data_IF_132834539364
#
_entry.id   IF_132834539364
#
_cell.length_a   1.000
_cell.length_b   1.000
_cell.length_c   1.000
_cell.angle_alpha   90.00
_cell.angle_beta   90.00
_cell.angle_gamma   90.00
#
_symmetry.space_group_name_H-M   'P 1'
#
loop_
_entity.id
_entity.type
_entity.pdbx_description
1 polymer ?
#
# COMPACT_ATOMS: atom_id res chain seq x y z
N UNK A 1 17.45 -8.81 2.16
CA UNK A 1 17.43 -7.39 2.67
C UNK A 1 16.88 -7.07 1.08
N UNK A 2 16.79 -5.53 1.34
CA UNK A 2 16.06 -4.91 -0.06
C UNK A 2 16.55 -5.25 -1.63
N UNK A 3 18.50 -5.15 -1.42
CA UNK A 3 19.29 -5.48 -1.84
C UNK A 3 19.25 -6.95 -2.79
N UNK A 4 18.62 -8.12 -2.29
CA UNK A 4 18.29 -9.25 -2.54
C UNK A 4 17.29 -9.44 -3.33
N UNK A 5 16.74 -8.88 -2.98
CA UNK A 5 15.24 -8.89 -3.80
C UNK A 5 15.15 -7.91 -4.80
N UNK A 6 16.16 -7.20 -5.49
CA UNK A 6 16.45 -6.62 -6.67
C UNK A 6 17.69 -7.68 -7.53
N UNK A 7 18.13 -8.57 -7.15
CA UNK A 7 19.12 -9.24 -7.78
C UNK A 7 18.38 -10.67 -8.19
N UNK A 8 17.84 -10.85 -7.18
CA UNK A 8 16.26 -11.87 -8.01
C UNK A 8 16.26 -11.77 -9.35
N UNK A 9 16.05 -13.23 -9.66
CA UNK A 9 15.28 -13.07 -11.33
C UNK A 9 14.46 -13.52 -11.83
N UNK A 10 13.47 -12.86 -12.41
CA UNK A 10 12.33 -12.84 -13.02
C UNK A 10 12.53 -13.86 -14.03
N UNK A 11 11.89 -15.51 -13.80
CA UNK A 11 11.87 -16.60 -14.66
C UNK A 11 11.74 -16.49 -16.13
N UNK A 12 10.35 -15.50 -16.02
CA UNK A 12 9.59 -15.50 -17.64
C UNK A 12 10.74 -14.37 -18.35
N UNK A 13 11.21 -13.02 -17.78
CA UNK A 13 11.84 -12.22 -18.77
C UNK A 13 13.44 -13.13 -18.84
N UNK A 14 14.22 -13.70 -17.65
CA UNK A 14 15.27 -13.81 -16.93
C UNK A 14 15.75 -12.58 -16.67
N UNK A 15 14.92 -11.74 -16.55
CA UNK A 15 15.59 -10.33 -16.23
C UNK A 15 15.83 -9.96 -14.58
N UNK A 16 16.81 -9.48 -14.07
CA UNK A 16 17.00 -9.39 -12.59
C UNK A 16 15.89 -8.40 -12.31
N UNK A 17 14.85 -8.92 -10.93
CA UNK A 17 13.16 -8.26 -11.10
C UNK A 17 13.52 -6.55 -10.11
N UNK A 18 14.98 -6.41 -9.60
CA UNK A 18 15.45 -4.70 -9.44
C UNK A 18 15.01 -3.81 -11.05
N UNK A 19 15.35 -4.39 -11.88
CA UNK A 19 14.92 -4.25 -13.17
C UNK A 19 13.92 -4.01 -14.02
N UNK A 20 12.98 -4.72 -13.42
CA UNK A 20 11.73 -5.18 -13.88
C UNK A 20 10.75 -4.06 -13.80
N UNK A 21 9.55 -4.14 -15.02
CA UNK A 21 8.69 -2.97 -14.96
C UNK A 21 7.59 -4.01 -13.96
N UNK A 22 6.44 -3.70 -13.64
CA UNK A 22 5.68 -4.00 -13.09
C UNK A 22 4.71 -3.59 -11.87
N UNK A 23 4.15 -4.54 -11.14
CA UNK A 23 3.33 -3.72 -9.79
C UNK A 23 4.04 -4.38 -8.67
N UNK A 24 4.04 -3.52 -7.73
CA UNK A 24 4.37 -3.92 -6.48
C UNK A 24 3.73 -3.74 -5.49
N UNK A 25 3.48 -4.28 -4.34
CA UNK A 25 2.77 -4.13 -3.00
C UNK A 25 3.56 -4.26 -1.96
N UNK A 26 3.09 -3.45 -0.88
CA UNK A 26 3.85 -3.12 0.81
C UNK A 26 2.99 -3.59 1.65
N UNK A 27 3.46 -4.30 2.67
CA UNK A 27 2.36 -5.28 3.83
C UNK A 27 3.04 -5.19 5.15
N UNK A 28 1.89 -5.06 6.01
CA UNK A 28 2.73 -4.39 7.31
C UNK A 28 3.39 -5.59 8.33
N UNK A 29 3.90 -5.64 9.78
CA UNK A 29 4.30 -6.51 10.33
C UNK A 29 2.94 -7.56 10.52
N UNK A 30 1.63 -7.58 10.54
CA UNK A 30 0.60 -8.04 10.52
C UNK A 30 0.20 -9.05 8.88
N UNK A 31 0.87 -8.67 8.23
CA UNK A 31 0.36 -9.03 6.65
C UNK A 31 -0.37 -8.36 6.03
N UNK A 32 -0.97 -6.85 6.51
CA UNK A 32 -1.69 -6.50 5.70
C UNK A 32 -1.63 -5.80 4.48
N UNK A 33 -2.28 -6.06 3.87
CA UNK A 33 -1.98 -5.13 2.52
C UNK A 33 -1.79 -3.47 2.84
N UNK A 34 -0.66 -2.43 2.67
CA UNK A 34 -1.11 -1.46 2.58
C UNK A 34 -1.19 -0.23 1.48
N UNK A 35 -0.51 -0.61 0.65
CA UNK A 35 -0.35 0.03 -0.74
C UNK A 35 -0.10 -0.95 -1.96
N UNK A 36 -0.44 -0.41 -2.96
CA UNK A 36 -0.22 -1.09 -4.61
C UNK A 36 0.21 0.28 -5.57
N UNK A 37 0.89 -0.01 -6.31
CA UNK A 37 1.47 0.89 -7.15
C UNK A 37 2.64 -0.32 -8.49
N UNK A 38 2.07 0.82 -9.57
CA UNK A 38 2.84 0.21 -10.80
C UNK A 38 4.37 0.94 -10.95
N UNK A 39 5.22 0.41 -11.62
CA UNK A 39 6.34 1.17 -12.59
C UNK A 39 6.68 1.15 -14.00
N UNK A 40 6.84 1.93 -14.61
CA UNK A 40 7.17 1.54 -16.56
C UNK A 40 8.54 2.02 -15.96
N UNK A 41 9.48 1.85 -15.07
CA UNK A 41 10.66 2.71 -15.07
C UNK A 41 11.68 1.17 -14.82
N UNK A 42 11.62 0.95 -13.32
CA UNK A 42 12.26 -0.02 -12.85
C UNK A 42 11.35 -0.41 -11.48
N UNK A 43 11.40 -1.28 -10.81
CA UNK A 43 11.08 -1.93 -9.24
C UNK A 43 12.33 -0.98 -8.40
N UNK A 44 13.56 -1.45 -8.54
CA UNK A 44 14.62 -0.66 -7.58
C UNK A 44 14.32 0.82 -7.56
N UNK A 45 13.88 1.76 -8.68
CA UNK A 45 14.19 2.96 -8.28
C UNK A 45 12.51 3.43 -7.82
N UNK A 46 11.45 2.90 -8.37
CA UNK A 46 10.55 3.47 -7.66
C UNK A 46 10.28 2.91 -6.20
N UNK A 47 10.29 1.32 -6.04
CA UNK A 47 9.79 1.07 -4.40
C UNK A 47 11.67 1.88 -3.88
N UNK A 48 12.42 2.41 -4.06
CA UNK A 48 13.96 2.78 -3.62
C UNK A 48 12.75 4.26 -3.23
N UNK A 49 12.56 4.89 -4.22
CA UNK A 49 11.81 5.86 -4.07
C UNK A 49 10.78 6.34 -2.86
N UNK A 50 10.09 5.25 -2.48
CA UNK A 50 9.02 4.58 -1.37
C UNK A 50 10.06 4.75 -0.21
N UNK A 51 10.88 3.91 -0.04
CA UNK A 51 11.27 3.35 0.93
C UNK A 51 12.20 4.35 1.85
N UNK A 52 13.05 5.08 0.71
CA UNK A 52 14.07 6.24 1.21
C UNK A 52 13.78 7.78 1.18
N UNK A 53 12.58 8.02 0.44
CA UNK A 53 12.16 9.48 -0.04
C UNK A 53 11.26 10.17 0.74
N UNK A 54 11.12 9.29 2.02
CA UNK A 54 10.02 10.03 2.66
C UNK A 54 11.03 10.79 4.03
N UNK A 55 12.11 10.44 4.20
CA UNK A 55 13.29 11.78 4.76
C UNK A 55 13.22 12.85 4.06
N UNK A 56 12.73 13.08 2.72
CA UNK A 56 12.69 14.24 2.57
C UNK A 56 11.32 14.89 2.75
N UNK A 57 11.56 16.45 3.40
CA UNK A 57 10.99 17.41 4.00
C UNK A 57 9.55 18.02 2.99
N UNK A 58 9.51 17.25 1.91
CA UNK A 58 8.14 18.36 0.63
C UNK A 58 7.28 17.39 1.57
N UNK A 59 5.94 18.27 1.28
CA UNK A 59 5.02 18.12 1.69
C UNK A 59 4.19 16.89 0.75
N UNK A 60 4.69 16.61 -0.20
CA UNK A 60 3.95 15.71 -1.16
C UNK A 60 3.58 14.70 -1.43
N UNK A 61 4.60 13.50 -0.21
CA UNK A 61 4.31 11.89 0.09
C UNK A 61 4.62 11.44 1.59
N UNK A 62 3.73 12.15 1.95
CA UNK A 62 3.58 11.42 3.34
C UNK A 62 2.59 10.82 3.53
N UNK A 63 2.09 10.04 2.66
CA UNK A 63 0.87 9.58 3.12
C UNK A 63 1.02 7.93 3.96
N UNK A 64 2.24 6.96 3.16
CA UNK A 64 2.94 5.90 3.85
C UNK A 64 3.58 5.86 4.57
N UNK A 65 3.91 5.14 6.27
CA UNK A 65 4.95 5.45 6.99
C UNK A 65 6.03 4.71 6.66
N UNK A 66 7.27 4.40 5.90
CA UNK A 66 8.17 3.10 5.35
C UNK A 66 8.56 2.25 6.81
N UNK A 67 8.06 3.05 8.08
CA UNK A 67 8.38 2.08 8.93
C UNK A 67 7.25 0.38 9.26
N UNK A 68 5.91 1.17 9.04
CA UNK A 68 5.17 0.44 8.62
C UNK A 68 4.87 -0.56 7.56
N UNK A 69 6.23 -0.41 6.59
CA UNK A 69 6.34 -1.69 5.51
C UNK A 69 7.35 -2.75 6.30
N UNK A 70 6.72 -3.95 6.70
CA UNK A 70 7.82 -4.91 6.36
C UNK A 70 8.10 -6.02 5.90
N UNK A 71 7.23 -6.33 5.21
CA UNK A 71 7.44 -6.69 3.51
C UNK A 71 6.91 -6.71 2.50
N UNK A 72 7.53 -6.99 1.58
CA UNK A 72 6.60 -6.11 -0.49
C UNK A 72 6.61 -7.34 -1.34
N UNK A 73 6.07 -7.51 -1.78
CA UNK A 73 5.65 -8.33 -3.32
C UNK A 73 5.54 -7.88 -4.37
N UNK A 74 6.36 -8.35 -5.51
CA UNK A 74 6.61 -7.84 -6.57
C UNK A 74 6.22 -8.85 -7.78
N UNK A 75 5.42 -8.06 -8.63
CA UNK A 75 4.63 -9.01 -10.14
C UNK A 75 5.35 -8.36 -10.61
N UNK A 76 6.55 -9.22 -11.30
CA UNK A 76 7.17 -8.75 -12.85
C UNK A 76 6.11 -8.74 -14.34
N UNK A 77 5.96 -8.02 -14.90
CA UNK A 77 5.35 -7.79 -16.10
C UNK A 77 6.78 -7.44 -17.45
N UNK A 78 8.10 -8.44 -17.07
CA UNK A 78 8.98 -7.37 -17.90
C UNK A 78 8.71 -7.51 -19.41
N UNK A 79 8.11 -8.69 -19.73
CA UNK A 79 7.49 -8.92 -21.14
C UNK A 79 6.81 -8.11 -21.50
N UNK A 80 6.18 -7.42 -21.58
CA UNK A 80 5.52 -6.54 -21.99
C UNK A 80 6.17 -4.94 -22.17
N UNK A 81 7.25 -5.25 -22.44
CA UNK A 81 8.30 -3.44 -22.17
C UNK A 81 8.48 -3.12 -23.55
N UNK A 82 8.79 -4.10 -24.53
CA UNK A 82 9.07 -3.84 -26.33
C UNK A 82 7.10 -3.78 -26.34
N UNK A 83 6.01 -3.73 -26.28
CA UNK A 83 4.83 -3.28 -26.86
C UNK A 83 4.29 -1.75 -27.33
N UNK A 84 3.63 -1.87 -28.22
CA UNK A 84 3.91 -0.57 -28.16
C UNK A 84 3.11 0.09 -26.99
N UNK A 85 3.20 1.30 -26.62
CA UNK A 85 2.88 2.56 -25.59
C UNK A 85 1.24 2.33 -25.08
N UNK A 86 0.35 2.15 -25.92
CA UNK A 86 -0.45 1.50 -25.53
C UNK A 86 -0.79 0.59 -24.95
N UNK A 87 -0.60 -0.62 -25.67
CA UNK A 87 -0.71 -1.77 -25.43
C UNK A 87 -0.49 -2.30 -23.93
N UNK A 88 1.39 -1.59 -23.56
CA UNK A 88 1.79 -1.42 -22.65
C UNK A 88 1.14 -0.90 -21.33
N UNK A 89 0.46 0.44 -21.51
CA UNK A 89 0.06 0.86 -20.90
C UNK A 89 -1.24 -0.03 -19.98
N UNK A 90 -2.09 -0.23 -21.09
CA UNK A 90 -3.41 -1.34 -21.19
C UNK A 90 -2.72 -2.41 -20.35
N UNK A 91 -1.76 -3.19 -20.56
CA UNK A 91 -1.40 -4.46 -19.72
C UNK A 91 -0.75 -4.11 -18.61
N UNK A 92 -0.14 -2.96 -18.60
CA UNK A 92 0.18 -2.82 -16.60
C UNK A 92 -0.87 -2.42 -15.92
N UNK A 93 -1.98 -1.64 -16.59
CA UNK A 93 -2.86 -1.21 -15.93
C UNK A 93 -3.58 -1.95 -15.66
N UNK A 94 -3.78 -2.82 -16.33
CA UNK A 94 -5.12 -4.19 -16.10
C UNK A 94 -4.18 -5.36 -14.29
N UNK A 95 -3.18 -5.23 -15.02
CA UNK A 95 -2.21 -5.67 -13.41
C UNK A 95 -2.35 -4.95 -12.04
N UNK A 96 -2.17 -3.65 -11.80
CA UNK A 96 -2.33 -2.78 -11.01
C UNK A 96 -3.74 -2.75 -10.48
N UNK A 97 -4.73 -2.66 -11.69
CA UNK A 97 -5.88 -3.21 -11.28
C UNK A 97 -6.08 -3.92 -10.39
N UNK A 98 -6.18 -5.45 -10.78
CA UNK A 98 -6.32 -7.00 -10.60
C UNK A 98 -5.38 -7.08 -8.86
N UNK A 99 -4.15 -6.28 -8.73
CA UNK A 99 -3.25 -6.40 -7.85
C UNK A 99 -4.31 -5.65 -6.86
N UNK A 100 -4.47 -4.49 -6.76
CA UNK A 100 -5.49 -4.00 -5.92
C UNK A 100 -6.36 -4.22 -5.62
N UNK A 101 -7.28 -4.56 -6.56
CA UNK A 101 -8.59 -5.59 -5.84
C UNK A 101 -8.34 -6.81 -5.05
N UNK A 102 -7.47 -7.26 -5.23
CA UNK A 102 -6.57 -8.84 -4.80
C UNK A 102 -6.68 -8.05 -3.25
N UNK A 103 -5.72 -7.34 -2.97
CA UNK A 103 -5.45 -6.81 -1.85
C UNK A 103 -6.68 -5.82 -0.84
N UNK A 104 -7.30 -5.15 -1.64
CA UNK A 104 -8.64 -4.79 -0.88
C UNK A 104 -9.34 -5.98 -0.33
N UNK A 105 -9.51 -7.26 -1.80
CA UNK A 105 -10.21 -8.29 -1.05
C UNK A 105 -9.65 -8.84 0.55
N UNK A 106 -8.29 -9.16 0.39
CA UNK A 106 -7.44 -9.56 1.26
C UNK A 106 -7.18 -9.00 2.46
N UNK A 107 -7.62 -7.79 2.54
CA UNK A 107 -7.64 -6.76 3.47
C UNK A 107 -8.65 -7.14 4.67
N UNK A 108 -7.94 -6.57 6.06
CA UNK A 108 -8.85 -6.87 7.12
C UNK A 108 -9.71 -5.77 6.96
N UNK A 109 -9.54 -4.68 6.48
CA UNK A 109 -9.84 -3.22 6.07
C UNK A 109 -11.08 -3.40 5.11
N UNK A 110 -11.00 -4.26 4.23
CA UNK A 110 -11.25 -3.75 2.99
C UNK A 110 -11.13 -2.59 2.44
N UNK A 111 -10.01 -2.10 2.53
CA UNK A 111 -9.33 -0.83 2.22
C UNK A 111 -8.00 -0.80 2.46
N UNK A 112 -7.18 0.02 1.60
CA UNK A 112 -5.43 0.28 1.75
C UNK A 112 -5.32 1.77 1.63
N UNK A 113 -4.64 2.32 1.28
CA UNK A 113 -3.94 3.62 1.77
C UNK A 113 -3.20 4.20 0.36
N UNK A 114 -4.14 3.67 -1.12
CA UNK A 114 -4.14 4.33 -2.03
C UNK A 114 -4.95 5.53 -2.24
N UNK A 115 -4.50 7.08 -2.30
CA UNK A 115 -5.09 8.10 -2.82
C UNK A 115 -5.83 7.85 -3.85
N UNK A 116 -5.76 7.00 -4.53
CA UNK A 116 -6.45 7.00 -6.10
C UNK A 116 -6.72 5.86 -6.33
N UNK A 117 -7.51 5.67 -7.45
CA UNK A 117 -8.18 3.74 -7.43
C UNK A 117 -7.01 3.90 -8.97
N UNK A 118 -6.38 2.81 -8.85
CA UNK A 118 -5.70 2.28 -10.29
C UNK A 118 -7.05 2.31 -11.92
N UNK A 119 -6.19 2.86 -13.12
CA UNK A 119 -7.55 2.71 -13.99
C UNK A 119 -8.46 1.49 -14.07
N UNK A 120 -9.63 1.90 -13.87
CA UNK A 120 -10.85 0.49 -13.51
C UNK A 120 -10.30 -0.03 -15.02
N UNK A 121 -10.31 -1.65 -15.08
CA UNK A 121 -9.72 -2.69 -15.99
C UNK A 121 -10.51 -3.93 -15.98
N UNK A 122 -10.16 -4.68 -16.52
CA UNK A 122 -10.87 -5.91 -16.73
C UNK A 122 -9.61 -7.01 -15.61
N UNK A 123 -10.16 -7.40 -14.47
CA UNK A 123 -10.02 -8.30 -13.30
C UNK A 123 -8.89 -9.98 -14.09
N UNK A 124 -7.25 -9.84 -14.15
CA UNK A 124 -6.52 -10.83 -15.20
C UNK A 124 -5.60 -11.56 -14.15
N UNK A 125 -5.79 -13.17 -14.33
CA UNK A 125 -5.52 -13.65 -13.41
C UNK A 125 -3.68 -13.40 -13.25
N UNK A 126 -3.45 -13.33 -11.85
CA UNK A 126 -2.55 -12.57 -11.28
C UNK A 126 -1.13 -13.55 -11.18
N UNK A 127 -0.06 -13.00 -12.03
CA UNK A 127 1.09 -13.61 -12.55
C UNK A 127 1.76 -13.88 -10.97
N UNK A 128 3.17 -14.89 -11.45
CA UNK A 128 3.97 -15.02 -10.46
C UNK A 128 4.58 -13.93 -9.42
N UNK A 129 4.19 -14.20 -8.54
CA UNK A 129 4.52 -12.92 -7.37
C UNK A 129 6.14 -13.13 -6.74
N UNK A 130 6.99 -12.53 -6.49
CA UNK A 130 7.80 -12.67 -5.61
C UNK A 130 7.77 -11.73 -3.95
N UNK A 131 7.76 -12.37 -2.78
CA UNK A 131 8.01 -11.62 -1.31
C UNK A 131 9.19 -11.68 -0.97
N UNK A 132 9.28 -10.25 -0.02
CA UNK A 132 10.46 -10.63 0.67
C UNK A 132 10.44 -9.47 1.56
N UNK A 133 11.23 -9.65 2.72
CA UNK A 133 11.08 -9.45 4.06
C UNK A 133 12.64 -8.11 3.72
N UNK A 134 11.64 -6.69 4.04
CA UNK A 134 12.15 -5.38 4.71
C UNK A 134 13.03 -5.45 5.70
N UNK A 135 12.49 -6.03 6.27
CA UNK A 135 13.03 -5.77 7.85
C UNK A 135 14.04 -7.06 8.56
N UNK A 136 14.99 -7.09 8.86
CA UNK A 136 15.43 -8.13 9.53
C UNK A 136 15.46 -8.17 10.79
N UNK A 137 15.47 -9.55 11.03
CA UNK A 137 14.84 -10.51 12.06
C UNK A 137 15.27 -10.06 13.12
N UNK A 138 17.08 -9.03 13.37
CA UNK A 138 17.31 -8.74 14.51
C UNK A 138 16.69 -7.28 15.24
N UNK A 139 16.34 -6.37 13.98
CA UNK A 139 15.34 -5.49 14.21
C UNK A 139 13.87 -4.97 14.47
N UNK A 140 13.45 -6.62 13.92
CA UNK A 140 12.23 -6.90 14.00
C UNK A 140 11.46 -6.59 15.24
N UNK A 141 11.95 -7.37 16.23
CA UNK A 141 11.03 -7.08 16.97
C UNK A 141 10.79 -5.41 18.43
N UNK A 142 12.09 -5.06 18.01
CA UNK A 142 11.65 -3.50 18.24
C UNK A 142 11.24 -3.10 17.29
N UNK A 143 10.92 -3.25 16.12
CA UNK A 143 9.61 -2.15 15.15
C UNK A 143 8.37 -2.82 14.99
N UNK A 144 8.30 -4.14 15.62
CA UNK A 144 6.69 -4.92 15.43
C UNK A 144 5.90 -5.09 16.92
N UNK A 145 6.87 -3.94 18.03
CA UNK A 145 6.07 -3.48 18.70
C UNK A 145 5.07 -2.82 18.96
N UNK A 146 4.00 -3.82 19.65
CA UNK A 146 2.61 -2.23 19.39
C UNK A 146 2.67 -0.80 19.77
N UNK A 147 3.58 -0.64 20.56
CA UNK A 147 3.35 1.10 21.62
C UNK A 147 4.16 1.41 20.32
N UNK A 148 5.42 1.00 19.86
CA UNK A 148 5.81 2.24 18.63
C UNK A 148 5.57 1.87 17.49
N UNK A 149 4.91 1.05 17.47
CA UNK A 149 3.89 1.06 15.97
C UNK A 149 2.58 1.99 16.17
N UNK A 150 1.74 2.31 17.60
CA UNK A 150 0.87 3.27 17.83
C UNK A 150 1.58 4.32 17.98
N UNK A 151 2.98 4.78 18.51
CA UNK A 151 3.61 6.10 18.41
C UNK A 151 3.52 6.60 16.74
N UNK A 152 3.47 5.88 16.08
CA UNK A 152 3.96 6.03 14.65
C UNK A 152 2.97 6.31 14.12
N UNK A 153 1.85 5.51 14.15
CA UNK A 153 0.73 5.67 13.42
C UNK A 153 0.21 6.94 13.49
N UNK A 154 0.22 6.90 15.03
CA UNK A 154 -0.73 8.43 15.63
C UNK A 154 0.47 9.91 14.66
N UNK A 155 1.53 9.60 14.65
CA UNK A 155 2.07 10.93 14.15
C UNK A 155 2.20 10.76 12.90
N UNK A 156 2.13 9.94 12.31
CA UNK A 156 1.76 9.61 10.14
C UNK A 156 0.29 10.34 10.33
N UNK A 157 -0.57 10.17 10.93
CA UNK A 157 -1.91 10.40 10.89
C UNK A 157 -2.52 11.80 11.43
N UNK A 158 -1.56 12.40 12.07
CA UNK A 158 -1.15 13.70 12.63
C UNK A 158 -0.91 14.43 11.43
N UNK A 159 0.41 13.66 10.84
CA UNK A 159 0.63 14.35 9.47
C UNK A 159 0.15 14.42 8.46
N UNK A 160 -0.38 13.54 8.08
CA UNK A 160 -1.62 13.58 7.02
C UNK A 160 -2.73 14.19 6.96
N UNK A 161 -3.10 14.58 7.91
CA UNK A 161 -4.17 15.79 8.60
C UNK A 161 -3.55 17.39 8.36
N UNK A 162 -2.58 17.33 8.90
CA UNK A 162 -1.74 18.50 8.69
C UNK A 162 -1.69 18.60 6.97
N UNK A 163 -1.01 17.95 6.49
CA UNK A 163 -1.11 18.11 4.89
C UNK A 163 -2.26 18.30 4.39
N UNK A 164 -3.57 17.31 4.85
CA UNK A 164 -4.40 17.99 4.14
C UNK A 164 -5.59 19.31 4.13
N UNK A 165 -4.90 19.77 5.77
CA UNK A 165 -5.49 21.37 5.89
C UNK A 165 -4.36 22.15 4.83
N UNK A 166 -3.09 22.18 4.97
CA UNK A 166 -2.30 22.54 4.12
C UNK A 166 -2.36 22.75 2.82
N UNK A 167 -2.88 21.86 1.98
CA UNK A 167 -2.81 21.76 0.73
C UNK A 167 -4.58 22.52 0.37
N UNK A 168 -4.86 22.76 1.11
CA UNK A 168 -6.29 23.62 1.06
C UNK A 168 -7.30 22.38 0.52
N UNK A 169 -7.74 22.24 -0.84
CA UNK A 169 -8.41 21.37 -1.54
C UNK A 169 -7.76 20.02 -1.50
N UNK A 170 -8.51 19.15 -0.94
CA UNK A 170 -8.00 17.56 -1.23
C UNK A 170 -8.96 16.64 -1.74
N UNK A 171 -8.26 15.92 -2.47
CA UNK A 171 -9.30 14.70 -3.00
C UNK A 171 -9.71 13.87 -1.96
N UNK A 172 -10.84 13.50 -2.18
CA UNK A 172 -11.80 12.59 -1.44
C UNK A 172 -11.04 11.24 -1.32
N UNK A 173 -9.91 10.96 -2.48
CA UNK A 173 -9.25 9.75 -1.79
C UNK A 173 -8.07 10.26 -0.49
N UNK A 174 -7.40 11.57 -0.53
CA UNK A 174 -6.85 11.77 0.48
C UNK A 174 -7.37 12.11 1.80
N UNK A 175 -8.67 12.26 1.86
CA UNK A 175 -9.97 12.17 3.05
C UNK A 175 -10.18 10.71 3.38
N UNK A 176 -10.34 9.93 2.67
CA UNK A 176 -10.41 8.23 3.14
C UNK A 176 -9.21 7.47 3.64
N UNK A 177 -8.18 7.99 2.83
CA UNK A 177 -6.81 7.68 3.81
C UNK A 177 -6.58 8.22 4.83
N UNK A 178 -6.84 9.38 5.47
CA UNK A 178 -7.17 9.92 7.22
C UNK A 178 -7.79 8.58 7.99
N UNK A 179 -9.53 8.50 6.92
CA UNK A 179 -10.12 7.50 8.04
C UNK A 179 -9.60 6.22 8.09
N UNK A 180 -9.25 5.62 6.80
CA UNK A 180 -8.51 4.04 7.05
C UNK A 180 -7.16 4.24 7.82
N UNK A 181 -6.08 5.25 7.62
CA UNK A 181 -5.32 5.55 8.81
C UNK A 181 -5.79 5.48 10.40
N UNK A 182 -6.87 6.29 10.60
CA UNK A 182 -7.44 6.06 11.90
C UNK A 182 -8.26 5.07 12.58
N UNK A 183 -8.70 4.07 11.78
CA UNK A 183 -9.37 3.09 11.93
C UNK A 183 -8.08 1.80 12.22
N UNK A 184 -7.10 2.18 11.66
CA UNK A 184 -5.88 1.02 11.58
C UNK A 184 -5.35 1.29 12.71
N UNK A 185 -5.13 2.35 13.14
CA UNK A 185 -4.73 2.79 14.86
C UNK A 185 -5.49 2.56 15.87
N UNK A 186 -6.82 2.72 15.58
CA UNK A 186 -7.95 2.22 16.79
C UNK A 186 -8.05 0.81 16.90
N UNK A 187 -7.63 0.04 15.74
CA UNK A 187 -7.43 -1.46 15.84
C UNK A 187 -6.32 -2.19 16.51
N UNK A 188 -5.14 -1.25 16.20
CA UNK A 188 -3.57 -1.61 16.65
C UNK A 188 -4.18 -1.13 18.34
N UNK A 189 -4.70 -0.26 18.61
CA UNK A 189 -4.65 0.32 20.27
C UNK A 189 -5.67 -0.84 20.81
N UNK A 190 -6.52 -1.23 20.41
CA UNK A 190 -8.03 -2.09 20.65
C UNK A 190 -7.32 -3.25 20.84
N UNK A 191 -6.39 -3.48 20.08
CA UNK A 191 -5.93 -5.42 20.31
C UNK A 191 -4.75 -4.97 21.54
N UNK A 192 -3.88 -4.28 21.30
CA UNK A 192 -3.17 -4.34 22.68
C UNK A 192 -3.73 -3.65 24.01
N UNK A 193 -4.24 -2.78 24.49
CA UNK A 193 -5.45 -3.04 25.45
C UNK A 193 -5.95 -4.50 25.62
N UNK A 194 -6.46 -5.36 24.59
CA UNK A 194 -7.07 -6.43 24.63
C UNK A 194 -6.00 -7.47 25.35
N UNK A 195 -4.90 -7.37 24.51
CA UNK A 195 -3.47 -8.29 25.06
C UNK A 195 -3.47 -8.27 26.75
N UNK A 196 -3.25 -6.76 26.66
CA UNK A 196 -3.16 -6.22 28.29
C UNK A 196 -4.17 -6.36 29.55
N UNK A 197 -5.28 -6.67 29.42
CA UNK A 197 -6.34 -7.21 30.26
C UNK A 197 -6.73 -8.65 29.49
N UNK A 198 -6.31 -9.35 28.91
CA UNK A 198 -6.17 -10.89 28.72
C UNK A 198 -7.48 -11.14 28.09
N UNK A 199 -8.31 -10.35 27.17
CA UNK A 199 -9.33 -10.28 26.82
C UNK A 199 -9.26 -11.16 25.10
N UNK A 200 -9.69 -11.39 24.52
CA UNK A 200 -9.65 -11.42 22.64
C UNK A 200 -9.42 -10.27 22.20
N UNK A 201 -8.82 -9.82 21.12
CA UNK A 201 -8.31 -9.02 20.17
C UNK A 201 -9.85 -8.65 19.57
N UNK A 202 -9.42 -7.63 19.19
CA UNK A 202 -11.29 -6.90 18.25
C UNK A 202 -11.01 -7.61 16.87
N UNK A 203 -12.30 -7.82 16.54
CA UNK A 203 -12.98 -8.72 15.20
C UNK A 203 -12.78 -8.02 14.12
N UNK A 204 -12.52 -8.48 13.08
CA UNK A 204 -11.98 -6.81 11.68
C UNK A 204 -13.68 -6.52 11.41
N UNK A 205 -14.53 -6.96 11.66
CA UNK A 205 -15.87 -6.74 11.18
C UNK A 205 -16.73 -5.89 12.40
N UNK A 206 -15.70 -4.78 13.74
CA UNK A 206 -16.13 -4.74 14.34
C UNK A 206 -16.24 -3.14 14.20
N UNK A 207 -15.38 -2.46 12.49
CA UNK A 207 -15.40 -1.58 11.84
C UNK A 207 -16.50 -1.73 10.91
N UNK A 208 -17.36 -0.94 10.48
CA UNK A 208 -17.95 -0.88 9.07
C UNK A 208 -16.95 -0.17 8.31
N UNK A 209 -15.74 -0.75 7.66
CA UNK A 209 -15.13 0.14 6.83
C UNK A 209 -15.98 0.70 5.51
N UNK A 210 -16.93 0.07 4.87
CA UNK A 210 -17.56 0.47 3.71
C UNK A 210 -18.67 1.53 4.34
N UNK A 211 -19.08 2.03 5.30
CA UNK A 211 -20.18 2.98 5.66
C UNK A 211 -19.05 3.59 5.99
N UNK A 212 -17.88 3.79 6.12
CA UNK A 212 -17.29 5.06 6.69
C UNK A 212 -16.23 5.72 5.32
N UNK A 213 -16.27 5.00 4.10
CA UNK A 213 -14.95 5.44 3.24
C UNK A 213 -15.75 5.42 1.69
N UNK A 214 -17.31 4.63 1.68
CA UNK A 214 -17.62 4.45 0.60
C UNK A 214 -17.49 3.09 -0.36
N UNK A 215 -17.32 2.77 -1.34
CA UNK A 215 -16.97 1.84 -2.28
C UNK A 215 -15.26 2.84 -2.93
N UNK A 216 -14.42 1.59 -2.42
CA UNK A 216 -12.58 1.68 -2.96
C UNK A 216 -12.03 0.97 -3.99
N UNK A 217 -12.94 0.18 -5.04
CA UNK A 217 -12.87 -0.36 -6.18
C UNK A 217 -13.53 0.31 -7.25
N UNK A 218 -14.77 1.24 -6.74
CA UNK A 218 -14.88 1.86 -7.96
C UNK A 218 -14.60 3.71 -7.65
N UNK A 219 -15.22 4.27 -8.56
CA UNK A 219 -15.53 5.61 -7.82
C UNK A 219 -16.93 5.49 -8.38
N UNK A 220 -17.50 6.29 -7.53
CA UNK A 220 -19.10 6.57 -7.43
C UNK A 220 -19.61 7.59 -8.25
N UNK A 221 -19.88 7.64 -9.26
CA UNK A 221 -20.73 8.34 -10.21
C UNK A 221 -21.18 9.49 -10.33
N UNK A 222 -22.03 9.10 -8.73
CA UNK A 222 -22.53 10.41 -8.03
C UNK A 222 -21.97 11.52 -7.27
N UNK A 223 -20.65 11.12 -7.64
CA UNK A 223 -19.64 12.48 -6.55
C UNK A 223 -19.03 13.68 -8.12
N UNK A 224 -19.63 13.40 -8.89
CA UNK A 224 -19.22 14.94 -9.75
C UNK A 224 -20.51 16.09 -8.79
N UNK A 225 -19.32 17.02 -8.51
CA UNK A 225 -20.21 18.65 -7.95
C UNK A 225 -20.16 19.05 -9.29
N UNK A 226 -21.20 18.59 -10.38
CA UNK A 226 -21.54 19.83 -10.91
C UNK A 226 -22.51 20.82 -10.27
N UNK A 227 -21.92 21.73 -9.30
CA UNK A 227 -22.21 23.39 -9.42
C UNK A 227 -21.60 23.89 -7.91
#
# INVERSE_FOLDING_TARGET
>A
MLSDAFVAIDPASGTALGKCIGVYAFYDYDDEPIYVGQTAEDFATRVGRHLRGQRSDTLAYRILDPFEVASMRLWPHEVVRGLPRNEKVRALDALEYSVYADAIRQSKYHAILNEKIPPISAEIALPQSFRFDLVDTTMRPEREHPDVRIARRAETLARVAAVAHERGEVSPGLRRVIVIQAVRLADLAAARLAYVEGRRGPVPSAIDMRELVGNVLTYDESADPED
#
